data_IF_417993321110
#
_entry.id   IF_417993321110
#
_cell.length_a   1.000
_cell.length_b   1.000
_cell.length_c   1.000
_cell.angle_alpha   90.00
_cell.angle_beta   90.00
_cell.angle_gamma   90.00
#
_symmetry.space_group_name_H-M   'P 1'
#
loop_
_entity.id
_entity.type
_entity.pdbx_description
1 polymer ?
#
# COMPACT_ATOMS: atom_id res chain seq x y z
N UNK A 1 -12.09 1.43 8.64
CA UNK A 1 -11.65 3.09 8.74
C UNK A 1 -10.11 2.99 7.78
N UNK A 2 -10.53 3.57 6.75
CA UNK A 2 -9.69 3.76 5.43
C UNK A 2 -8.54 4.70 5.28
N UNK A 3 -8.15 5.32 6.76
CA UNK A 3 -7.02 5.73 6.55
C UNK A 3 -6.13 5.56 7.99
N UNK A 4 -4.86 6.02 8.16
CA UNK A 4 -4.24 6.01 9.62
C UNK A 4 -3.19 6.93 9.48
N UNK A 5 -3.29 8.16 10.34
CA UNK A 5 -2.27 9.07 10.68
C UNK A 5 -0.91 8.62 10.85
N UNK A 6 -0.21 8.99 9.93
CA UNK A 6 1.23 8.89 10.21
C UNK A 6 1.71 9.75 10.80
N UNK A 7 2.77 9.27 11.73
CA UNK A 7 3.45 10.46 13.04
C UNK A 7 4.24 11.53 12.64
N UNK A 8 4.74 12.69 13.55
CA UNK A 8 4.92 13.55 12.90
C UNK A 8 6.58 12.83 12.51
N UNK A 9 7.15 13.39 11.49
CA UNK A 9 8.77 12.64 11.17
C UNK A 9 8.45 11.29 10.56
N UNK A 10 7.44 10.74 10.40
CA UNK A 10 7.20 9.54 9.67
C UNK A 10 7.57 9.52 8.23
N UNK A 11 7.47 10.74 7.38
CA UNK A 11 7.50 11.07 6.09
C UNK A 11 8.83 12.22 6.09
N UNK A 12 9.61 12.00 5.08
CA UNK A 12 10.95 12.72 4.59
C UNK A 12 10.82 12.50 3.02
N UNK A 13 11.32 14.22 2.71
CA UNK A 13 11.34 14.51 1.44
C UNK A 13 12.13 15.18 1.09
N UNK A 14 12.99 14.92 -0.11
CA UNK A 14 13.79 15.34 -0.83
C UNK A 14 13.61 15.91 -2.11
N UNK A 15 12.93 16.64 -2.31
CA UNK A 15 12.76 17.42 -3.53
C UNK A 15 13.67 17.38 -4.68
N UNK A 16 14.48 17.98 -4.17
CA UNK A 16 15.85 18.23 -4.77
C UNK A 16 16.69 16.61 -5.57
N UNK A 17 16.40 15.67 -4.86
CA UNK A 17 17.04 14.26 -5.36
C UNK A 17 16.02 14.09 -5.69
N UNK A 18 14.41 14.12 -5.49
CA UNK A 18 13.16 12.86 -6.21
C UNK A 18 13.14 12.09 -5.36
N UNK A 19 13.20 11.98 -3.99
CA UNK A 19 13.63 10.84 -3.12
C UNK A 19 12.90 11.24 -1.61
N UNK A 20 12.02 9.73 -1.64
CA UNK A 20 11.28 9.96 -0.54
C UNK A 20 10.99 8.65 0.45
N UNK A 21 10.70 9.06 2.13
CA UNK A 21 11.11 7.82 2.27
C UNK A 21 9.63 7.78 3.30
N UNK A 22 8.91 6.45 4.01
CA UNK A 22 7.67 6.24 4.69
C UNK A 22 8.32 5.95 6.11
N UNK A 23 8.14 5.47 7.02
CA UNK A 23 8.41 4.64 8.24
C UNK A 23 7.37 5.08 9.02
N UNK A 24 6.58 3.58 9.20
CA UNK A 24 5.18 3.61 10.05
C UNK A 24 5.80 2.14 10.85
N UNK A 25 5.12 2.86 11.79
CA UNK A 25 5.06 1.24 13.32
C UNK A 25 3.80 1.15 13.76
N UNK A 26 3.21 0.14 14.04
CA UNK A 26 2.46 0.06 15.09
C UNK A 26 0.65 0.45 15.11
N UNK A 27 0.31 0.64 13.32
CA UNK A 27 -0.78 0.52 12.54
C UNK A 27 -1.46 -0.27 12.24
N UNK A 28 -2.48 -0.24 13.17
CA UNK A 28 -3.56 -1.23 13.19
C UNK A 28 -4.60 -0.67 11.69
N UNK A 29 -4.45 -1.86 11.12
CA UNK A 29 -5.13 -2.25 9.85
C UNK A 29 -6.23 -2.84 9.82
N UNK A 30 -7.72 -1.76 9.67
CA UNK A 30 -8.95 -3.45 9.44
C UNK A 30 -8.96 -3.60 7.59
N UNK A 31 -8.90 -4.85 7.26
CA UNK A 31 -9.54 -5.26 6.34
C UNK A 31 -10.80 -5.30 6.36
N UNK A 32 -11.34 -4.57 5.93
CA UNK A 32 -13.21 -4.11 5.94
C UNK A 32 -13.53 -4.78 5.31
N UNK A 33 -12.84 -5.71 4.13
CA UNK A 33 -13.50 -5.86 2.65
C UNK A 33 -14.80 -7.05 2.69
N UNK A 34 -15.49 -6.69 2.02
CA UNK A 34 -16.34 -7.34 1.64
C UNK A 34 -15.86 -7.43 -0.25
N UNK A 35 -14.89 -7.93 -0.22
CA UNK A 35 -14.08 -8.57 -1.38
C UNK A 35 -14.28 -9.52 -1.44
N UNK A 36 -14.75 -10.88 -1.89
CA UNK A 36 -14.81 -11.92 -1.72
C UNK A 36 -12.97 -12.46 -1.79
N UNK A 37 -12.47 -12.44 -1.10
CA UNK A 37 -10.89 -12.87 -1.51
C UNK A 37 -10.94 -14.21 -0.96
N UNK A 38 -10.84 -15.05 -2.10
CA UNK A 38 -10.75 -15.06 -4.03
C UNK A 38 -10.93 -16.46 -3.75
N UNK A 39 -11.12 -17.59 -2.81
CA UNK A 39 -11.29 -18.72 -3.62
C UNK A 39 -12.20 -20.17 -2.97
N UNK A 40 -12.67 -19.66 -1.81
CA UNK A 40 -13.87 -20.32 -1.32
C UNK A 40 -14.83 -19.05 -0.78
N UNK A 41 -16.20 -19.19 -1.05
CA UNK A 41 -17.76 -18.31 -0.99
C UNK A 41 -17.84 -19.38 0.04
N UNK A 42 -18.03 -20.29 0.66
CA UNK A 42 -18.27 -21.11 1.42
C UNK A 42 -17.79 -21.18 2.97
N UNK A 43 -16.27 -20.14 2.85
CA UNK A 43 -15.86 -19.96 4.05
C UNK A 43 -15.18 -18.38 4.14
N UNK A 44 -16.35 -18.37 4.05
CA UNK A 44 -16.05 -16.08 4.13
C UNK A 44 -14.92 -15.89 5.53
N UNK A 45 -14.08 -15.50 5.38
CA UNK A 45 -12.77 -15.21 6.46
C UNK A 45 -13.67 -13.98 7.60
N UNK A 46 -14.91 -13.65 7.17
CA UNK A 46 -15.13 -12.62 8.31
C UNK A 46 -13.90 -10.75 8.01
N UNK A 47 -14.65 -10.52 8.93
CA UNK A 47 -13.33 -9.19 9.52
C UNK A 47 -12.44 -9.32 9.70
N UNK A 48 -11.31 -9.32 9.11
CA UNK A 48 -10.02 -9.48 9.57
C UNK A 48 -9.14 -8.14 9.97
N UNK A 49 -8.37 -8.20 11.36
CA UNK A 49 -7.87 -7.43 11.48
C UNK A 49 -6.19 -7.75 11.67
N UNK A 50 -5.14 -6.65 11.00
CA UNK A 50 -4.12 -6.79 10.78
C UNK A 50 -3.51 -5.53 11.89
N UNK A 51 -2.31 -5.77 12.10
CA UNK A 51 -1.32 -4.57 12.87
C UNK A 51 0.11 -4.81 11.50
N UNK A 52 0.44 -3.83 11.05
CA UNK A 52 1.83 -3.34 10.55
C UNK A 52 2.31 -2.92 11.33
N UNK A 53 3.51 -3.74 11.91
CA UNK A 53 4.23 -3.53 13.36
C UNK A 53 5.58 -2.28 12.55
N UNK A 54 5.34 -2.56 11.34
CA UNK A 54 7.18 -1.91 10.87
C UNK A 54 6.98 -1.80 9.45
N UNK A 55 6.60 -0.66 9.12
CA UNK A 55 6.86 -0.65 7.55
C UNK A 55 8.18 0.71 7.51
N UNK A 56 9.06 0.48 6.38
CA UNK A 56 9.84 0.91 5.46
C UNK A 56 9.76 1.03 3.97
N UNK A 57 9.59 2.50 3.55
CA UNK A 57 9.47 2.53 2.39
C UNK A 57 10.37 3.55 1.31
N UNK A 58 10.90 3.29 0.72
CA UNK A 58 12.02 4.53 0.02
C UNK A 58 12.00 4.31 -1.43
N UNK A 59 11.51 5.27 -2.19
CA UNK A 59 11.33 5.32 -2.99
C UNK A 59 11.78 6.52 -3.83
N UNK A 60 12.44 6.50 -5.31
CA UNK A 60 13.54 7.57 -5.67
C UNK A 60 12.26 7.79 -7.01
N UNK A 61 12.06 8.84 -7.82
CA UNK A 61 11.57 9.37 -9.34
C UNK A 61 12.70 10.18 -9.85
N UNK A 62 13.02 9.81 -11.06
CA UNK A 62 14.51 10.05 -11.52
C UNK A 62 14.24 11.16 -12.81
N UNK A 63 13.14 10.57 -13.54
CA UNK A 63 12.76 11.32 -15.31
C UNK A 63 11.49 11.25 -15.25
N UNK A 64 11.32 12.46 -16.25
CA UNK A 64 10.23 12.79 -16.76
C UNK A 64 9.84 12.50 -17.91
N UNK A 65 8.92 11.21 -18.14
CA UNK A 65 8.38 11.33 -19.72
C UNK A 65 7.32 11.98 -19.71
N UNK A 66 6.96 12.43 -20.89
CA UNK A 66 6.27 13.55 -21.45
C UNK A 66 5.29 12.06 -22.70
N UNK A 67 4.16 12.45 -22.76
CA UNK A 67 3.41 11.86 -23.23
C UNK A 67 2.26 13.16 -24.10
N UNK A 68 1.90 13.06 -25.52
CA UNK A 68 0.61 13.76 -25.81
C UNK A 68 -0.09 12.94 -27.25
N UNK A 69 -0.90 12.74 -27.07
CA UNK A 69 -1.68 12.47 -27.56
C UNK A 69 -2.61 13.48 -28.61
N UNK A 70 -2.03 13.41 -29.29
CA UNK A 70 -2.67 15.00 -30.59
C UNK A 70 -4.26 15.14 -30.79
N UNK A 71 -4.86 13.80 -31.50
CA UNK A 71 -5.70 13.10 -31.94
C UNK A 71 -7.28 13.45 -30.36
N UNK A 72 -6.58 13.09 -29.47
CA UNK A 72 -7.86 12.62 -28.18
C UNK A 72 -7.39 14.21 -26.98
N UNK A 73 -6.59 15.40 -27.51
CA UNK A 73 -6.38 16.36 -27.05
C UNK A 73 -4.78 16.15 -25.50
N UNK A 74 -5.14 14.67 -25.25
CA UNK A 74 -4.51 14.23 -23.79
C UNK A 74 -2.82 14.89 -23.92
N UNK A 75 -2.45 15.19 -22.45
CA UNK A 75 -1.19 15.35 -22.56
C UNK A 75 -0.31 15.18 -21.39
N UNK A 76 0.62 15.07 -20.86
CA UNK A 76 0.95 14.92 -19.53
C UNK A 76 2.38 14.40 -19.37
N UNK A 77 2.89 14.72 -17.92
CA UNK A 77 4.25 14.46 -17.70
C UNK A 77 4.37 13.55 -16.47
N UNK A 78 5.23 12.70 -16.54
CA UNK A 78 4.73 11.56 -15.71
C UNK A 78 5.92 10.91 -15.53
N UNK A 79 6.06 10.84 -14.31
CA UNK A 79 7.65 10.50 -13.02
C UNK A 79 7.33 8.79 -13.24
N UNK A 80 9.38 8.65 -14.05
CA UNK A 80 9.34 6.79 -13.54
C UNK A 80 9.94 7.04 -12.11
N UNK A 81 9.80 5.86 -11.09
CA UNK A 81 10.08 5.62 -10.27
C UNK A 81 10.60 4.16 -9.66
N UNK A 82 10.95 4.24 -8.59
CA UNK A 82 11.13 2.51 -7.38
C UNK A 82 11.34 2.90 -6.70
N UNK A 83 10.67 1.86 -6.17
CA UNK A 83 10.50 1.63 -4.60
C UNK A 83 11.03 0.72 -3.78
N UNK A 84 11.66 0.76 -2.62
CA UNK A 84 12.07 -0.73 -2.10
C UNK A 84 11.09 -0.55 -0.46
N UNK A 85 10.64 -1.51 -0.24
CA UNK A 85 9.34 -1.90 0.86
C UNK A 85 9.96 -2.67 1.75
N UNK A 86 10.23 -2.73 2.53
CA UNK A 86 10.38 -3.73 3.68
C UNK A 86 8.97 -3.75 4.91
N UNK A 87 8.00 -4.16 5.16
CA UNK A 87 7.03 -4.68 5.94
C UNK A 87 7.11 -5.75 6.89
N UNK A 88 6.79 -5.60 8.05
CA UNK A 88 6.65 -7.14 8.98
C UNK A 88 5.09 -6.56 9.62
N UNK A 89 4.20 -7.62 9.32
CA UNK A 89 2.57 -7.40 9.60
C UNK A 89 2.60 -8.64 10.53
N UNK A 90 1.38 -8.68 11.69
CA UNK A 90 1.00 -9.53 12.24
C UNK A 90 -0.66 -9.48 12.20
N UNK A 91 -1.11 -10.53 12.28
CA UNK A 91 -2.72 -10.80 12.64
C UNK A 91 -3.06 -11.20 14.38
N UNK A 92 -3.47 -10.40 14.93
CA UNK A 92 -4.13 -10.64 15.97
C UNK A 92 -4.64 -12.41 16.55
N UNK A 93 -3.79 -12.78 17.54
CA UNK A 93 -4.47 -13.66 18.33
C UNK A 93 -5.95 -13.88 18.81
N UNK A 94 -7.10 -14.48 18.20
CA UNK A 94 -8.20 -14.43 18.84
C UNK A 94 -8.24 -16.08 19.90
N UNK A 95 -8.22 -15.57 21.51
CA UNK A 95 -8.84 -16.17 22.56
C UNK A 95 -9.78 -17.44 22.32
N UNK A 96 -9.82 -18.39 22.44
CA UNK A 96 -11.18 -19.43 22.73
C UNK A 96 -12.43 -18.63 23.11
N UNK A 97 -14.05 -18.54 22.37
CA UNK A 97 -14.69 -18.11 23.05
C UNK A 97 -15.10 -19.78 23.53
N UNK A 98 -16.28 -19.25 24.40
CA UNK A 98 -17.49 -20.67 25.02
C UNK A 98 -19.09 -19.95 24.92
N UNK A 99 -19.67 -18.72 24.37
CA UNK A 99 -20.59 -18.75 23.79
C UNK A 99 -20.28 -17.23 22.61
N UNK A 100 -20.63 -18.06 21.52
CA UNK A 100 -20.33 -19.51 20.89
C UNK A 100 -19.40 -20.13 20.64
N UNK A 101 -19.07 -21.58 21.38
CA UNK A 101 -17.77 -22.27 20.96
C UNK A 101 -17.09 -22.26 20.16
N UNK A 102 -16.08 -21.67 20.10
CA UNK A 102 -14.85 -21.30 19.32
C UNK A 102 -13.38 -21.37 19.68
N UNK A 103 -12.69 -22.22 18.92
CA UNK A 103 -11.68 -22.33 19.60
C UNK A 103 -10.60 -21.18 19.33
N UNK A 104 -9.50 -21.12 19.92
CA UNK A 104 -8.79 -20.19 19.95
C UNK A 104 -7.73 -20.26 18.36
N UNK A 105 -7.42 -18.90 17.82
CA UNK A 105 -6.68 -19.05 16.67
C UNK A 105 -5.38 -18.04 17.10
N UNK A 106 -4.37 -18.55 16.81
CA UNK A 106 -3.12 -18.24 16.59
C UNK A 106 -3.29 -17.49 15.25
N UNK A 107 -2.42 -16.07 15.61
CA UNK A 107 -2.52 -15.06 14.59
C UNK A 107 -1.28 -15.40 13.49
N UNK A 108 -0.73 -15.05 12.50
CA UNK A 108 -0.18 -15.07 11.88
C UNK A 108 0.99 -14.08 11.31
N UNK A 109 2.31 -13.93 11.21
CA UNK A 109 3.09 -12.88 10.80
C UNK A 109 3.47 -13.11 9.48
N UNK A 110 3.91 -12.15 8.99
CA UNK A 110 4.18 -11.74 7.18
C UNK A 110 5.78 -10.68 7.81
N UNK A 111 6.21 -11.28 6.82
CA UNK A 111 7.33 -10.71 6.57
C UNK A 111 8.10 -10.37 5.08
N UNK A 112 8.45 -9.41 4.90
CA UNK A 112 8.94 -9.29 2.83
C UNK A 112 9.99 -9.57 3.62
N UNK A 113 10.58 -10.08 2.22
CA UNK A 113 12.01 -9.86 2.13
C UNK A 113 13.18 -8.41 2.22
N UNK A 114 14.24 -8.39 2.42
CA UNK A 114 14.53 -7.04 2.90
C UNK A 114 14.68 -6.33 1.81
N UNK A 115 14.75 -4.79 2.10
CA UNK A 115 14.42 -3.57 0.84
C UNK A 115 15.42 -4.45 -0.20
N UNK A 116 16.76 -4.43 -0.10
CA UNK A 116 17.48 -4.94 -0.77
C UNK A 116 17.13 -6.15 -2.20
N UNK A 117 16.48 -6.54 -2.00
CA UNK A 117 15.46 -7.98 -3.14
C UNK A 117 14.14 -7.46 -3.77
N UNK A 118 13.63 -6.69 -2.96
CA UNK A 118 12.35 -5.97 -3.52
C UNK A 118 12.45 -5.09 -4.13
N UNK A 119 12.45 -4.31 -5.36
CA UNK A 119 12.00 -3.29 -6.12
C UNK A 119 10.76 -3.54 -7.21
N UNK A 120 10.06 -2.29 -6.47
CA UNK A 120 8.89 -1.93 -7.59
C UNK A 120 8.87 -1.06 -8.16
N UNK A 121 8.96 -0.99 -9.64
CA UNK A 121 9.05 -0.21 -10.18
C UNK A 121 7.63 0.51 -10.61
N UNK A 122 7.19 1.79 -10.63
CA UNK A 122 6.00 2.67 -10.86
C UNK A 122 6.17 4.16 -11.65
N UNK A 123 5.45 4.60 -12.17
CA UNK A 123 5.12 5.59 -13.15
C UNK A 123 4.21 6.35 -12.02
N UNK A 124 4.55 7.66 -11.95
CA UNK A 124 3.61 8.70 -10.86
C UNK A 124 3.28 10.04 -12.16
N UNK A 125 1.62 10.24 -11.34
CA UNK A 125 1.38 11.91 -12.50
C UNK A 125 2.12 12.61 -11.70
N UNK A 126 2.56 13.09 -13.20
CA UNK A 126 3.29 14.31 -13.07
C UNK A 126 2.26 16.19 -12.97
N UNK A 127 2.21 16.05 -14.41
CA UNK A 127 1.17 17.07 -14.98
C UNK A 127 0.34 15.95 -15.94
N UNK A 128 -0.97 16.62 -16.13
CA UNK A 128 -1.80 15.64 -16.82
C UNK A 128 -2.89 16.75 -17.35
N UNK A 129 -3.19 16.81 -18.66
CA UNK A 129 -4.37 17.37 -19.03
C UNK A 129 -4.55 16.23 -19.81
N UNK A 130 -6.08 16.10 -19.11
CA UNK A 130 -7.19 15.01 -19.63
C UNK A 130 -7.42 15.20 -20.99
N UNK A 131 -7.87 14.44 -21.82
CA UNK A 131 -8.17 14.76 -23.14
C UNK A 131 -9.73 15.33 -23.41
N UNK A 132 -10.31 14.85 -24.46
CA UNK A 132 -11.45 15.47 -24.68
C UNK A 132 -13.40 13.85 -23.74
N UNK A 133 -13.40 14.80 -22.76
CA UNK A 133 -15.00 14.45 -22.09
C UNK A 133 -16.18 13.78 -22.81
N UNK A 134 -16.07 14.47 -24.09
CA UNK A 134 -17.34 14.13 -25.05
C UNK A 134 -17.42 14.17 -25.82
N UNK A 135 -17.60 13.26 -26.92
CA UNK A 135 -17.18 13.37 -28.09
C UNK A 135 -18.95 13.18 -28.78
#
# INVERSE_FOLDING_TARGET
MWTAPISNGGVKVDLKKGKATLNVKDVFVFDAFTVPNSLDTAHPLGRVSGIINSLRMEWTTQFTKSWTDCPDGFKGDFFEGSATIEVTATTPTVPASTCPPNQGRNGFRFVSNPAATSVSHFAQIGSERNGVFFS
#
